data_IF_788866303052
#
_entry.id   IF_788866303052
#
_cell.length_a   1.000
_cell.length_b   1.000
_cell.length_c   1.000
_cell.angle_alpha   90.00
_cell.angle_beta   90.00
_cell.angle_gamma   90.00
#
_symmetry.space_group_name_H-M   'P 1'
#
loop_
_entity.id
_entity.type
_entity.pdbx_description
1 polymer ?
#
# COMPACT_ATOMS: atom_id res chain seq x y z
N UNK A 1 22.05 -17.23 -43.19
CA UNK A 1 21.47 -15.98 -42.28
C UNK A 1 20.26 -15.00 -43.19
N UNK A 2 20.52 -15.25 -44.08
CA UNK A 2 19.32 -14.54 -45.03
C UNK A 2 18.27 -15.21 -45.61
N UNK A 3 17.73 -16.15 -44.44
CA UNK A 3 16.68 -17.30 -44.92
C UNK A 3 15.82 -16.88 -43.61
N UNK A 4 16.59 -16.90 -42.51
CA UNK A 4 15.89 -16.41 -40.83
C UNK A 4 15.37 -14.79 -40.94
N UNK A 5 15.88 -13.93 -41.81
CA UNK A 5 15.68 -12.16 -42.01
C UNK A 5 14.52 -12.37 -42.25
N UNK A 6 14.23 -13.41 -43.36
CA UNK A 6 12.58 -12.97 -44.38
C UNK A 6 11.53 -13.85 -43.84
N UNK A 7 12.31 -14.68 -42.91
CA UNK A 7 11.08 -15.39 -42.09
C UNK A 7 10.35 -14.27 -41.25
N UNK A 8 11.20 -13.66 -40.65
CA UNK A 8 10.85 -12.48 -39.07
C UNK A 8 10.26 -11.55 -39.82
N UNK A 9 10.23 -10.98 -40.98
CA UNK A 9 9.96 -10.09 -41.75
C UNK A 9 8.57 -10.68 -42.28
N UNK A 10 8.38 -11.50 -42.50
CA UNK A 10 7.12 -12.11 -42.72
C UNK A 10 6.18 -11.94 -41.69
N UNK A 11 6.51 -12.34 -40.47
CA UNK A 11 5.55 -12.41 -39.39
C UNK A 11 5.26 -10.69 -39.03
N UNK A 12 6.42 -9.84 -39.22
CA UNK A 12 5.95 -8.68 -39.03
C UNK A 12 5.22 -7.51 -39.99
N UNK A 13 5.08 -8.09 -41.26
CA UNK A 13 4.19 -7.45 -42.14
C UNK A 13 2.81 -8.60 -42.96
N UNK A 14 2.66 -9.66 -42.35
CA UNK A 14 1.38 -11.02 -42.20
C UNK A 14 0.57 -10.63 -41.37
N UNK A 15 1.42 -9.73 -40.08
CA UNK A 15 -0.12 -9.33 -39.42
C UNK A 15 -0.37 -8.20 -39.34
N UNK A 16 -1.20 -7.87 -40.27
CA UNK A 16 -1.76 -6.39 -40.25
C UNK A 16 -2.59 -6.94 -39.24
N UNK A 17 -2.58 -6.22 -37.92
CA UNK A 17 -3.43 -5.87 -36.65
C UNK A 17 -4.48 -6.00 -36.95
N UNK A 18 -5.30 -6.80 -37.88
CA UNK A 18 -6.58 -6.49 -37.70
C UNK A 18 -6.97 -7.49 -36.29
N UNK A 19 -6.45 -6.26 -35.54
CA UNK A 19 -7.25 -6.23 -34.02
C UNK A 19 -8.56 -5.46 -34.54
N UNK A 20 -9.62 -6.74 -35.16
CA UNK A 20 -10.95 -6.51 -34.95
C UNK A 20 -11.20 -6.07 -33.76
N UNK A 21 -11.54 -4.95 -33.25
CA UNK A 21 -12.34 -4.53 -32.06
C UNK A 21 -13.88 -4.93 -32.74
N UNK A 22 -13.61 -6.56 -31.70
CA UNK A 22 -14.98 -7.13 -31.98
C UNK A 22 -15.41 -5.65 -30.82
N UNK A 23 -17.28 -5.30 -30.59
CA UNK A 23 -17.59 -4.93 -30.07
C UNK A 23 -17.34 -5.36 -28.71
N UNK A 24 -17.09 -4.30 -27.62
CA UNK A 24 -16.41 -4.34 -26.31
C UNK A 24 -17.22 -5.08 -25.54
N UNK A 25 -16.30 -6.34 -25.07
CA UNK A 25 -17.66 -7.56 -24.57
C UNK A 25 -18.80 -6.77 -23.02
N UNK A 26 -19.69 -7.14 -23.27
CA UNK A 26 -20.96 -6.66 -22.22
C UNK A 26 -20.08 -6.57 -21.02
N UNK A 27 -20.31 -5.49 -19.98
CA UNK A 27 -19.92 -5.17 -19.05
C UNK A 27 -20.60 -6.37 -17.68
N UNK A 28 -19.96 -6.69 -17.26
CA UNK A 28 -20.41 -7.60 -16.09
C UNK A 28 -20.75 -6.94 -14.62
N UNK A 29 -21.49 -6.69 -14.29
CA UNK A 29 -21.45 -5.89 -13.10
C UNK A 29 -21.75 -7.12 -11.87
N UNK A 30 -21.69 -8.34 -11.60
CA UNK A 30 -21.24 -9.37 -10.85
C UNK A 30 -20.64 -9.12 -9.88
N UNK A 31 -21.42 -9.17 -8.44
CA UNK A 31 -20.92 -8.56 -7.08
C UNK A 31 -19.91 -10.04 -6.75
N UNK A 32 -19.39 -10.67 -7.36
CA UNK A 32 -19.12 -11.83 -6.28
C UNK A 32 -17.78 -12.09 -6.64
N UNK A 33 -16.77 -11.86 -5.18
CA UNK A 33 -15.27 -12.08 -5.46
C UNK A 33 -14.71 -13.63 -4.98
N UNK A 34 -14.47 -14.34 -5.77
CA UNK A 34 -13.96 -15.58 -5.64
C UNK A 34 -12.16 -15.77 -4.48
N UNK A 35 -12.22 -16.43 -4.13
CA UNK A 35 -10.84 -16.43 -3.03
C UNK A 35 -10.34 -17.95 -3.75
N UNK A 36 -9.34 -17.87 -3.84
CA UNK A 36 -8.42 -18.93 -3.86
C UNK A 36 -6.92 -19.06 -3.12
N UNK A 37 -6.90 -20.32 -2.20
CA UNK A 37 -5.99 -20.10 -1.56
C UNK A 37 -4.48 -20.11 -1.89
N UNK A 38 -3.10 -19.54 -1.95
CA UNK A 38 -1.92 -19.43 -2.22
C UNK A 38 -0.99 -19.70 -0.81
N UNK A 39 0.07 -20.50 -1.40
CA UNK A 39 1.11 -20.51 -1.00
C UNK A 39 2.00 -19.53 -0.75
N UNK A 40 2.92 -19.36 0.26
CA UNK A 40 4.15 -17.95 0.24
C UNK A 40 5.12 -18.88 -0.40
N UNK A 41 5.60 -19.96 -0.75
CA UNK A 41 6.56 -20.72 -1.59
C UNK A 41 5.90 -22.04 -2.00
N UNK A 42 4.89 -22.10 -3.33
CA UNK A 42 5.16 -23.30 -3.91
C UNK A 42 6.23 -24.19 -4.20
N UNK A 43 7.33 -24.36 -3.86
CA UNK A 43 8.20 -24.97 -4.18
C UNK A 43 8.93 -25.63 -2.96
N UNK A 44 8.18 -24.81 -2.10
CA UNK A 44 8.45 -25.50 -0.13
C UNK A 44 7.67 -24.64 0.36
N UNK A 45 6.85 -25.33 0.79
CA UNK A 45 5.35 -25.61 1.69
C UNK A 45 5.45 -25.33 2.93
N UNK A 46 6.71 -25.52 3.29
CA UNK A 46 6.99 -25.53 4.47
C UNK A 46 7.85 -24.31 4.87
N UNK A 47 8.26 -23.10 4.35
CA UNK A 47 8.96 -22.09 4.25
C UNK A 47 7.07 -21.09 4.56
N UNK A 48 7.37 -20.95 6.03
CA UNK A 48 6.49 -20.02 6.18
C UNK A 48 7.17 -18.34 6.75
N UNK A 49 8.30 -18.14 6.71
CA UNK A 49 8.84 -16.92 6.64
C UNK A 49 9.90 -15.86 6.09
N UNK A 50 9.66 -14.53 5.73
CA UNK A 50 10.84 -14.07 5.52
C UNK A 50 10.77 -12.26 6.34
N UNK A 51 12.33 -12.69 6.47
CA UNK A 51 12.66 -11.39 7.82
C UNK A 51 11.55 -11.88 8.86
N UNK A 52 10.81 -10.58 8.87
CA UNK A 52 10.23 -10.57 10.47
C UNK A 52 8.48 -10.43 10.02
N UNK A 53 8.43 -11.52 8.73
CA UNK A 53 7.44 -11.28 8.13
C UNK A 53 6.63 -13.01 8.73
N UNK A 54 5.92 -13.54 9.05
CA UNK A 54 5.68 -15.22 8.92
C UNK A 54 4.20 -15.02 8.37
N UNK A 55 4.71 -15.81 7.70
CA UNK A 55 3.11 -16.21 6.91
C UNK A 55 1.91 -16.64 7.54
N UNK A 56 0.76 -16.47 7.43
CA UNK A 56 -0.59 -17.07 7.84
C UNK A 56 -1.18 -17.54 6.91
N UNK A 57 -1.53 -17.11 5.97
CA UNK A 57 -2.51 -17.41 4.87
C UNK A 57 -2.48 -16.23 3.65
N UNK A 58 -2.95 -16.97 2.51
CA UNK A 58 -3.16 -15.59 1.40
C UNK A 58 -4.19 -16.39 0.58
N UNK A 59 -4.83 -15.47 -0.12
CA UNK A 59 -5.24 -16.03 -1.42
C UNK A 59 -5.03 -15.60 -2.83
N UNK A 60 -5.31 -15.61 -3.90
CA UNK A 60 -6.11 -14.94 -5.70
C UNK A 60 -7.32 -14.57 -5.37
N UNK A 61 -7.62 -13.27 -5.26
CA UNK A 61 -7.97 -12.64 -5.34
C UNK A 61 -9.06 -12.42 -7.13
N UNK A 62 -10.26 -13.30 -7.19
CA UNK A 62 -11.15 -13.06 -8.81
C UNK A 62 -12.43 -12.85 -8.86
N UNK A 63 -12.75 -12.40 -9.91
CA UNK A 63 -13.94 -11.12 -10.44
C UNK A 63 -14.47 -11.47 -11.52
N UNK A 64 -15.81 -11.99 -12.06
CA UNK A 64 -16.06 -11.38 -12.95
C UNK A 64 -16.70 -10.23 -13.33
N UNK A 65 -16.75 -9.26 -12.27
CA UNK A 65 -16.90 -7.58 -12.96
C UNK A 65 -15.77 -7.13 -13.41
N UNK A 66 -16.27 -6.07 -14.68
CA UNK A 66 -15.55 -5.84 -15.40
C UNK A 66 -14.90 -4.83 -14.95
N UNK A 67 -15.32 -4.18 -14.26
CA UNK A 67 -14.23 -3.01 -13.00
C UNK A 67 -13.66 -3.44 -12.06
N UNK A 68 -13.42 -4.41 -11.68
CA UNK A 68 -12.72 -5.51 -10.57
C UNK A 68 -11.59 -5.42 -11.22
N UNK A 69 -9.78 -5.13 -10.29
CA UNK A 69 -8.71 -5.23 -10.36
C UNK A 69 -7.94 -4.07 -10.12
N UNK A 70 -6.87 -4.11 -10.77
CA UNK A 70 -6.18 -2.10 -10.23
C UNK A 70 -6.35 -1.95 -9.13
N UNK A 71 -5.62 -2.78 -8.10
CA UNK A 71 -5.54 -2.59 -6.88
C UNK A 71 -4.53 -1.73 -6.33
N UNK A 72 -4.93 -0.32 -6.07
CA UNK A 72 -3.89 0.47 -5.32
C UNK A 72 -3.83 0.99 -3.79
N UNK A 73 -5.02 0.32 -3.35
CA UNK A 73 -4.44 0.79 -1.14
C UNK A 73 -6.12 0.20 -1.25
N UNK A 74 -5.68 -0.19 0.44
CA UNK A 74 -6.61 -0.73 0.76
C UNK A 74 -6.55 -0.48 2.63
N UNK A 75 -7.65 -0.35 3.03
CA UNK A 75 -8.20 -0.61 4.29
C UNK A 75 -8.88 -1.98 4.98
N UNK A 76 -8.20 -2.47 5.95
CA UNK A 76 -8.57 -3.52 6.92
C UNK A 76 -9.48 -2.88 7.90
N UNK A 77 -10.84 -3.16 8.08
CA UNK A 77 -11.82 -2.44 9.16
C UNK A 77 -12.15 -3.05 9.82
N UNK A 78 -12.71 -3.14 11.26
CA UNK A 78 -13.24 -3.88 12.13
C UNK A 78 -13.93 -5.48 11.62
N UNK A 79 -14.21 -5.93 12.21
CA UNK A 79 -14.91 -7.64 11.50
C UNK A 79 -14.17 -7.91 10.28
N UNK A 80 -13.37 -7.78 9.99
CA UNK A 80 -12.64 -8.81 8.61
C UNK A 80 -13.44 -7.95 7.46
N UNK A 81 -13.52 -6.64 7.69
CA UNK A 81 -14.28 -5.61 6.52
C UNK A 81 -13.15 -5.14 5.87
N UNK A 82 -12.79 -5.45 4.74
CA UNK A 82 -11.53 -5.23 3.46
C UNK A 82 -12.25 -4.26 2.70
N UNK A 83 -11.58 -2.52 2.41
CA UNK A 83 -12.31 -1.71 1.85
C UNK A 83 -10.91 -1.33 0.99
N UNK A 84 -11.12 -1.90 -0.29
CA UNK A 84 -10.04 -1.80 -1.67
C UNK A 84 -10.31 -0.52 -2.28
N UNK A 85 -9.06 0.02 -3.02
CA UNK A 85 -9.55 1.08 -4.19
C UNK A 85 -8.45 0.98 -5.13
N UNK A 86 -9.31 0.75 -6.22
CA UNK A 86 -8.64 0.59 -7.55
C UNK A 86 -7.58 1.94 -7.74
N UNK A 87 -7.46 2.42 -8.75
CA UNK A 87 -6.73 3.26 -9.89
C UNK A 87 -7.74 3.73 -10.44
N UNK A 88 -8.83 2.75 -10.72
CA UNK A 88 -9.45 3.10 -11.93
C UNK A 88 -10.95 4.25 -10.90
N UNK A 89 -11.01 4.06 -10.17
CA UNK A 89 -12.06 4.51 -8.97
C UNK A 89 -12.70 4.00 -8.58
N UNK A 90 -12.80 2.44 -8.80
CA UNK A 90 -13.20 1.32 -8.09
C UNK A 90 -13.78 0.92 -6.33
N UNK A 91 -14.09 1.33 -5.70
CA UNK A 91 -14.18 0.58 -4.69
C UNK A 91 -14.71 -0.55 -4.16
N UNK A 92 -13.44 -1.65 -3.99
CA UNK A 92 -14.15 -3.12 -3.79
C UNK A 92 -14.13 -3.37 -2.31
N UNK A 93 -15.06 -3.82 -1.78
CA UNK A 93 -15.69 -4.00 -0.51
C UNK A 93 -15.81 -5.51 0.01
N UNK A 94 -15.44 -5.91 0.83
CA UNK A 94 -15.74 -7.58 1.24
C UNK A 94 -16.09 -7.34 2.64
N UNK A 95 -16.53 -8.72 3.31
CA UNK A 95 -15.97 -9.04 4.66
C UNK A 95 -15.39 -10.74 4.27
N UNK A 96 -14.31 -10.50 4.70
CA UNK A 96 -13.36 -11.91 4.62
C UNK A 96 -13.87 -12.78 5.99
N UNK A 97 -14.23 -13.47 5.42
CA UNK A 97 -14.69 -15.28 5.75
C UNK A 97 -13.72 -16.28 6.11
N UNK A 98 -12.28 -15.52 7.10
CA UNK A 98 -10.74 -16.66 6.32
C UNK A 98 -11.64 -17.83 6.92
N UNK A 99 -11.97 -19.05 7.85
CA UNK A 99 -12.24 -19.82 7.49
C UNK A 99 -12.51 -20.91 6.95
N UNK A 100 -13.56 -20.38 6.01
CA UNK A 100 -14.46 -20.52 4.63
C UNK A 100 -13.56 -20.27 3.35
N UNK A 101 -12.39 -19.32 3.50
CA UNK A 101 -11.96 -18.69 2.31
C UNK A 101 -12.97 -17.97 1.44
N UNK A 102 -13.39 -17.27 2.43
CA UNK A 102 -14.72 -16.77 0.92
C UNK A 102 -15.22 -15.08 1.38
N UNK A 103 -15.27 -14.11 0.38
CA UNK A 103 -15.94 -13.01 0.73
C UNK A 103 -16.99 -12.88 0.24
N UNK A 104 -17.78 -12.80 1.78
CA UNK A 104 -19.20 -12.22 2.28
C UNK A 104 -19.66 -10.56 2.16
N UNK A 105 -21.03 -10.24 1.45
CA UNK A 105 -21.15 -9.10 1.85
C UNK A 105 -20.41 -8.30 0.59
N UNK A 106 -19.89 -8.79 -0.56
CA UNK A 106 -19.11 -8.12 -1.55
C UNK A 106 -19.70 -6.89 -2.10
N UNK A 107 -19.27 -5.68 -2.71
CA UNK A 107 -19.48 -4.33 -3.13
C UNK A 107 -18.32 -4.22 -3.89
N UNK A 108 -18.69 -3.85 -5.19
CA UNK A 108 -18.00 -3.19 -6.24
C UNK A 108 -18.57 -2.11 -6.74
N UNK A 109 -18.05 -0.86 -7.03
CA UNK A 109 -18.37 0.34 -7.33
C UNK A 109 -17.72 0.86 -7.49
N UNK A 110 -18.07 2.21 -8.32
CA UNK A 110 -17.34 3.30 -8.48
C UNK A 110 -17.42 4.35 -7.73
N UNK A 111 -16.57 5.29 -7.12
CA UNK A 111 -16.57 6.34 -6.19
C UNK A 111 -17.69 7.57 -7.28
N UNK A 112 -18.65 7.86 -6.56
CA UNK A 112 -19.24 9.13 -6.55
C UNK A 112 -19.03 9.91 -7.51
N UNK A 113 -17.63 10.30 -7.18
CA UNK A 113 -16.80 11.67 -8.40
C UNK A 113 -15.74 11.28 -7.82
N UNK A 114 -14.76 11.75 -8.84
CA UNK A 114 -13.31 11.80 -8.94
C UNK A 114 -12.99 13.26 -10.50
N UNK A 115 -11.41 13.46 -10.28
CA UNK A 115 -10.89 14.49 -11.01
C UNK A 115 -11.40 13.86 -12.67
N UNK A 116 -11.76 15.45 -13.22
CA UNK A 116 -11.89 14.94 -14.73
C UNK A 116 -10.87 14.68 -15.39
N UNK A 117 -11.61 13.93 -16.59
CA UNK A 117 -10.67 13.16 -17.49
C UNK A 117 -9.98 14.58 -18.03
N UNK A 118 -8.30 14.05 -18.77
CA UNK A 118 -7.76 14.85 -19.45
C UNK A 118 -8.51 15.70 -20.62
N UNK A 119 -9.33 14.41 -21.24
CA UNK A 119 -9.94 14.60 -22.57
C UNK A 119 -11.29 14.24 -22.91
N UNK A 120 -12.08 14.26 -23.46
CA UNK A 120 -13.59 13.62 -23.86
C UNK A 120 -13.22 12.23 -24.87
N UNK A 121 -12.08 11.56 -25.05
CA UNK A 121 -11.94 10.12 -25.28
C UNK A 121 -10.81 9.38 -24.33
N UNK A 122 -10.45 10.38 -22.87
CA UNK A 122 -9.65 9.28 -22.21
C UNK A 122 -10.68 8.12 -21.38
N UNK A 123 -10.52 7.23 -21.23
CA UNK A 123 -10.54 6.27 -20.37
C UNK A 123 -11.09 6.79 -19.27
N UNK A 124 -12.37 6.37 -18.25
CA UNK A 124 -12.60 7.16 -16.89
C UNK A 124 -11.59 6.15 -15.79
N UNK A 125 -10.32 6.80 -15.65
CA UNK A 125 -9.53 6.28 -14.81
C UNK A 125 -8.95 7.38 -14.20
N UNK A 126 -9.35 7.64 -13.02
CA UNK A 126 -8.90 8.58 -11.75
C UNK A 126 -7.89 8.50 -10.97
N UNK A 127 -6.60 7.11 -11.40
CA UNK A 127 -5.65 7.38 -10.91
C UNK A 127 -5.78 7.80 -9.29
N UNK A 128 -6.18 6.83 -8.44
CA UNK A 128 -6.80 7.09 -6.98
C UNK A 128 -4.88 5.83 -6.76
N UNK A 129 -4.61 6.67 -5.78
CA UNK A 129 -3.53 5.48 -5.61
C UNK A 129 -3.07 5.38 -4.07
N UNK A 130 -3.67 6.24 -3.71
CA UNK A 130 -3.70 6.14 -2.04
C UNK A 130 -4.64 6.56 -1.22
N UNK A 131 -5.07 6.01 0.27
CA UNK A 131 -6.27 5.90 0.59
C UNK A 131 -5.83 5.97 2.32
N UNK A 132 -6.83 6.83 2.94
CA UNK A 132 -7.04 6.69 4.64
C UNK A 132 -8.24 6.54 5.03
N UNK A 133 -8.53 6.24 6.31
CA UNK A 133 -9.90 6.68 6.72
C UNK A 133 -9.56 7.06 7.99
N UNK A 134 -10.71 8.45 8.50
CA UNK A 134 -10.98 8.14 9.90
C UNK A 134 -12.48 7.60 10.65
N UNK A 135 -11.98 7.02 11.81
CA UNK A 135 -13.05 5.62 12.46
C UNK A 135 -14.12 6.75 13.15
N UNK A 136 -13.64 7.55 13.59
CA UNK A 136 -14.76 9.09 14.37
C UNK A 136 -16.05 9.45 13.27
N UNK A 137 -15.25 10.15 12.13
CA UNK A 137 -16.22 10.97 11.46
C UNK A 137 -16.39 10.01 10.34
N UNK A 138 -15.88 9.02 9.97
CA UNK A 138 -16.48 8.13 8.69
C UNK A 138 -15.52 8.08 7.52
N UNK A 139 -14.85 9.29 7.65
CA UNK A 139 -14.17 9.86 6.32
C UNK A 139 -13.46 9.27 5.36
N UNK A 140 -13.05 9.31 4.39
CA UNK A 140 -12.15 8.65 3.68
C UNK A 140 -11.17 9.88 3.00
N UNK A 141 -9.89 9.85 2.93
CA UNK A 141 -9.05 10.55 1.96
C UNK A 141 -8.65 10.33 1.11
N UNK A 142 -8.49 10.24 -0.61
CA UNK A 142 -7.73 9.75 -1.83
C UNK A 142 -6.66 10.32 -2.44
N UNK A 143 -5.27 10.14 -2.92
CA UNK A 143 -4.74 10.92 -3.29
C UNK A 143 -4.67 10.49 -5.00
N UNK A 144 -4.53 11.18 -5.49
CA UNK A 144 -4.53 10.89 -7.22
C UNK A 144 -2.81 11.35 -7.94
N UNK A 145 -2.68 10.55 -8.66
CA UNK A 145 -1.33 10.43 -9.30
C UNK A 145 -1.66 11.76 -10.49
N UNK A 146 -2.55 11.14 -11.68
CA UNK A 146 -2.23 12.47 -12.78
C UNK A 146 -2.82 13.78 -12.30
N UNK A 147 -3.55 13.99 -11.30
CA UNK A 147 -4.69 15.31 -11.00
C UNK A 147 -4.12 16.04 -9.78
N UNK A 148 -2.84 15.26 -9.49
CA UNK A 148 -1.82 15.55 -8.28
C UNK A 148 -2.58 16.31 -7.37
N UNK A 149 -3.51 15.91 -6.54
CA UNK A 149 -4.61 16.34 -5.45
C UNK A 149 -5.47 15.38 -4.76
N UNK A 150 -5.51 15.65 -3.81
CA UNK A 150 -6.14 15.07 -2.38
C UNK A 150 -7.50 15.67 -1.89
N UNK A 151 -8.62 14.62 -2.12
CA UNK A 151 -9.84 14.51 -2.24
C UNK A 151 -10.46 14.30 -0.87
N UNK A 152 -11.17 14.71 -0.17
CA UNK A 152 -12.10 14.05 1.28
C UNK A 152 -13.44 13.33 0.55
N UNK A 153 -13.84 12.37 1.03
CA UNK A 153 -15.07 11.59 0.41
C UNK A 153 -16.06 11.51 1.85
N UNK A 154 -17.12 11.87 2.15
CA UNK A 154 -17.61 11.42 3.62
C UNK A 154 -18.54 9.78 3.58
N UNK A 155 -18.97 9.57 4.60
CA UNK A 155 -18.68 8.04 4.92
C UNK A 155 -19.43 7.43 4.15
N UNK A 156 -19.05 6.44 3.83
CA UNK A 156 -19.43 4.87 3.27
C UNK A 156 -19.11 5.57 1.30
N UNK A 157 -18.09 6.41 1.20
CA UNK A 157 -18.42 7.31 -0.11
C UNK A 157 -19.32 7.62 -0.59
N UNK A 158 -20.34 8.18 0.36
CA UNK A 158 -21.52 8.37 0.12
C UNK A 158 -21.75 10.25 -1.25
N UNK A 159 -20.51 10.89 -1.15
CA UNK A 159 -20.06 12.03 -1.81
C UNK A 159 -18.57 12.21 -1.40
N UNK A 160 -18.14 13.13 -2.29
CA UNK A 160 -17.47 14.42 -2.32
C UNK A 160 -17.47 15.45 -1.26
N UNK A 161 -16.57 15.54 -0.47
CA UNK A 161 -17.13 16.65 0.56
C UNK A 161 -15.79 17.61 0.32
N UNK A 162 -14.51 17.55 -0.10
CA UNK A 162 -13.32 18.62 -0.32
C UNK A 162 -12.72 18.21 -1.54
N UNK A 163 -12.41 18.69 -2.06
CA UNK A 163 -10.65 18.23 -3.19
C UNK A 163 -9.47 19.65 -2.67
N UNK A 164 -8.64 18.92 -2.76
CA UNK A 164 -7.68 20.11 -3.05
C UNK A 164 -6.66 19.90 -3.89
N UNK A 165 -6.05 20.66 -5.17
CA UNK A 165 -5.32 20.31 -5.76
C UNK A 165 -3.72 21.27 -5.07
N UNK A 166 -2.80 20.35 -4.65
CA UNK A 166 -1.75 21.04 -3.99
C UNK A 166 -0.81 21.23 -4.72
N UNK A 167 -0.45 22.49 -4.45
CA UNK A 167 0.55 23.35 -5.66
C UNK A 167 1.72 22.89 -5.06
N UNK A 168 2.25 22.25 -4.31
CA UNK A 168 3.88 21.41 -4.41
C UNK A 168 3.76 19.83 -4.83
N UNK A 169 2.39 19.47 -5.32
CA UNK A 169 2.38 18.26 -6.10
C UNK A 169 2.18 18.42 -7.50
N UNK A 170 1.68 19.69 -7.55
CA UNK A 170 1.41 19.85 -9.38
C UNK A 170 2.81 20.10 -10.05
N UNK A 171 4.23 19.99 -9.28
CA UNK A 171 5.34 19.93 -9.86
C UNK A 171 5.85 18.24 -9.67
N UNK A 172 5.27 17.30 -9.35
CA UNK A 172 5.37 15.75 -9.46
C UNK A 172 5.49 15.69 -11.02
N UNK A 173 6.21 14.06 -11.11
CA UNK A 173 6.07 13.76 -12.29
C UNK A 173 4.52 13.11 -12.25
N UNK A 174 4.07 13.10 -13.82
CA UNK A 174 3.27 12.59 -14.19
C UNK A 174 2.71 11.09 -13.76
N UNK A 175 3.65 10.19 -13.10
CA UNK A 175 3.38 9.38 -12.99
C UNK A 175 4.75 8.87 -12.01
N UNK A 176 4.41 9.86 -10.71
CA UNK A 176 4.97 10.02 -9.92
C UNK A 176 3.85 10.29 -8.43
N UNK A 177 3.39 9.89 -8.24
CA UNK A 177 1.86 11.09 -7.66
C UNK A 177 1.71 10.56 -6.08
N UNK A 178 0.90 10.52 -5.64
CA UNK A 178 0.91 10.58 -4.21
C UNK A 178 0.46 9.06 -3.75
N UNK A 179 1.45 8.04 -3.93
CA UNK A 179 1.30 6.21 -3.75
C UNK A 179 0.89 6.14 -2.53
N UNK A 180 1.41 7.02 -1.42
CA UNK A 180 1.27 6.62 0.14
C UNK A 180 1.13 7.73 0.65
N UNK A 181 0.12 7.11 2.01
CA UNK A 181 -0.75 8.98 2.85
C UNK A 181 -0.84 7.80 4.20
N UNK A 182 -0.73 8.63 5.25
CA UNK A 182 -0.40 8.47 6.85
C UNK A 182 -1.34 9.31 7.22
N UNK A 183 -2.54 8.99 8.33
CA UNK A 183 -3.09 9.71 8.95
C UNK A 183 -2.81 9.42 10.41
N UNK A 184 -2.24 10.69 11.22
CA UNK A 184 -1.71 10.48 12.50
C UNK A 184 -2.48 11.07 13.46
N UNK A 185 -3.33 10.61 14.10
CA UNK A 185 -4.48 11.15 14.96
C UNK A 185 -3.83 11.95 15.73
N UNK A 186 -4.27 13.12 15.90
CA UNK A 186 -3.80 14.06 17.10
C UNK A 186 -2.35 14.85 17.10
N UNK A 187 -1.82 14.52 16.25
CA UNK A 187 -0.50 14.33 15.86
C UNK A 187 0.36 15.86 15.00
N UNK A 188 -1.37 16.38 14.76
CA UNK A 188 -1.39 17.96 14.68
C UNK A 188 -0.08 18.80 15.46
N UNK A 189 -0.18 20.33 14.89
CA UNK A 189 0.23 21.68 15.51
C UNK A 189 -0.53 21.88 16.21
N UNK A 190 -1.82 22.36 16.04
CA UNK A 190 -3.43 22.30 17.12
C UNK A 190 -3.58 21.55 17.72
N UNK A 191 -3.43 20.32 17.37
CA UNK A 191 -3.37 18.87 18.44
C UNK A 191 -4.32 18.18 17.72
N UNK A 192 -4.59 18.89 16.59
CA UNK A 192 -5.70 17.63 15.56
C UNK A 192 -4.94 16.62 14.07
N UNK A 193 -5.49 16.46 13.78
CA UNK A 193 -4.91 15.23 12.94
C UNK A 193 -3.66 15.98 12.24
N UNK A 194 -2.56 15.10 11.91
CA UNK A 194 -1.42 15.25 10.52
C UNK A 194 -1.28 14.14 9.77
N UNK A 195 -1.38 14.35 8.67
CA UNK A 195 -1.15 13.94 7.27
C UNK A 195 0.02 13.83 6.65
N UNK A 196 0.57 12.76 6.42
CA UNK A 196 1.87 12.43 5.77
C UNK A 196 1.69 11.90 4.42
N UNK A 197 2.45 13.04 3.20
CA UNK A 197 2.12 12.04 1.66
C UNK A 197 3.00 12.08 1.39
N UNK A 198 3.37 10.77 0.41
CA UNK A 198 4.89 10.08 -0.11
C UNK A 198 4.65 9.98 -1.74
N UNK A 199 5.26 10.95 -2.37
CA UNK A 199 5.41 10.71 -3.97
C UNK A 199 6.09 9.29 -4.22
N UNK A 200 5.79 8.61 -4.93
CA UNK A 200 6.54 7.26 -5.70
C UNK A 200 8.04 7.69 -6.42
N UNK A 201 8.51 9.30 -7.10
CA UNK A 201 9.05 9.22 -7.95
C UNK A 201 9.77 11.08 -7.82
N UNK A 202 8.97 12.09 -7.36
CA UNK A 202 9.06 13.13 -6.90
C UNK A 202 10.76 13.46 -6.52
N UNK A 203 11.61 13.90 -7.15
CA UNK A 203 12.89 14.34 -6.86
C UNK A 203 13.19 15.23 -5.30
N UNK A 204 14.11 14.50 -4.29
CA UNK A 204 14.22 15.61 -3.20
C UNK A 204 15.03 16.37 -3.55
N UNK A 205 15.02 17.92 -4.16
CA UNK A 205 16.33 18.43 -4.38
C UNK A 205 17.14 17.57 -5.53
N UNK A 206 18.38 17.99 -5.37
CA UNK A 206 19.07 16.80 -6.17
C UNK A 206 19.97 15.42 -5.27
N UNK A 207 19.28 15.55 -4.46
CA UNK A 207 19.81 13.83 -3.72
C UNK A 207 19.25 12.90 -4.21
N UNK A 208 19.88 12.37 -4.90
CA UNK A 208 20.05 10.75 -5.50
C UNK A 208 19.44 9.74 -5.14
N UNK A 209 18.24 9.33 -5.71
CA UNK A 209 17.14 8.04 -4.69
C UNK A 209 16.84 8.83 -3.46
N UNK A 210 16.49 9.82 -3.14
CA UNK A 210 15.33 10.70 -1.98
C UNK A 210 14.53 11.28 -2.77
N UNK A 211 13.23 10.86 -2.51
CA UNK A 211 11.78 11.40 -3.30
C UNK A 211 11.23 12.29 -2.37
N UNK A 212 10.41 13.33 -2.83
CA UNK A 212 9.53 14.30 -1.83
C UNK A 212 8.71 13.46 -1.27
N UNK A 213 8.12 14.11 -0.06
CA UNK A 213 6.65 13.82 1.24
C UNK A 213 6.10 15.27 1.57
N UNK A 214 5.34 15.28 1.99
CA UNK A 214 4.69 16.13 2.52
C UNK A 214 3.99 16.28 3.72
N UNK A 215 4.03 16.77 4.85
CA UNK A 215 3.33 16.61 6.25
C UNK A 215 2.20 17.82 5.98
N UNK A 216 1.22 17.65 6.52
CA UNK A 216 0.13 18.22 6.37
C UNK A 216 -0.51 18.15 8.15
N UNK A 217 -0.58 19.86 8.32
CA UNK A 217 -0.82 19.83 9.68
C UNK A 217 -2.38 20.24 10.32
N UNK A 218 -2.90 19.04 9.34
CA UNK A 218 -4.58 19.41 9.42
C UNK A 218 -4.74 18.41 8.18
N UNK A 219 -6.82 18.61 7.57
CA UNK A 219 -6.87 18.11 6.55
C UNK A 219 -6.44 18.38 5.68
N UNK A 220 -5.90 17.60 4.29
CA UNK A 220 -4.97 17.45 3.48
C UNK A 220 -6.09 18.07 1.92
N UNK A 221 -7.10 17.75 2.51
CA UNK A 221 -8.39 18.33 1.36
C UNK A 221 -8.74 19.68 1.48
N UNK A 222 -8.16 20.42 2.45
CA UNK A 222 -8.84 21.74 2.45
C UNK A 222 -8.03 22.71 1.75
N UNK A 223 -8.51 23.62 0.73
CA UNK A 223 -7.69 24.49 -0.20
C UNK A 223 -6.60 25.55 0.70
N UNK A 224 -7.11 25.46 2.21
CA UNK A 224 -5.90 26.48 2.58
C UNK A 224 -5.06 25.84 2.82
N UNK A 225 -5.02 24.69 3.10
CA UNK A 225 -4.07 23.91 4.24
C UNK A 225 -2.51 23.44 3.36
N UNK A 226 -1.35 24.57 3.76
CA UNK A 226 -0.57 24.65 2.99
C UNK A 226 0.65 23.25 3.66
N UNK A 227 1.38 22.32 2.98
CA UNK A 227 1.85 21.45 3.34
C UNK A 227 3.51 21.80 3.80
N UNK A 228 4.75 21.13 4.70
CA UNK A 228 5.93 21.26 4.73
C UNK A 228 6.35 20.18 3.91
N UNK A 229 7.40 20.84 3.54
CA UNK A 229 8.25 19.27 2.38
C UNK A 229 9.11 19.01 2.94
N UNK A 230 9.62 17.50 3.43
CA UNK A 230 10.53 16.15 3.93
C UNK A 230 10.72 15.88 2.74
N UNK A 231 12.18 15.09 2.86
CA UNK A 231 12.49 13.93 1.85
C UNK A 231 12.45 12.75 2.11
N UNK A 232 12.16 11.48 1.79
CA UNK A 232 11.82 10.14 2.07
C UNK A 232 12.63 9.20 0.91
N UNK A 233 13.98 8.03 1.64
CA UNK A 233 14.77 7.60 0.95
C UNK A 233 14.04 6.13 0.99
N UNK A 234 13.24 5.72 0.25
CA UNK A 234 13.24 4.40 0.34
C UNK A 234 14.29 3.20 -0.40
N UNK A 235 13.97 1.71 -0.05
CA UNK A 235 15.34 0.95 -0.14
C UNK A 235 15.91 1.38 -1.53
N UNK A 236 17.09 1.07 -1.70
CA UNK A 236 17.58 1.01 -3.18
C UNK A 236 17.28 0.66 -4.01
N UNK A 237 16.28 1.20 -5.21
CA UNK A 237 16.17 0.66 -6.38
C UNK A 237 14.71 0.44 -6.26
N UNK A 238 14.24 0.35 -5.02
CA UNK A 238 12.42 0.50 -5.08
C UNK A 238 12.00 1.74 -4.72
N UNK A 239 10.14 2.06 -4.92
CA UNK A 239 9.76 2.61 -5.12
C UNK A 239 8.88 2.31 -3.80
N UNK A 240 8.50 3.43 -3.19
CA UNK A 240 7.14 3.35 -2.46
C UNK A 240 5.54 3.04 -3.00
N UNK A 241 4.91 2.47 -2.50
CA UNK A 241 3.78 2.26 -3.17
C UNK A 241 2.37 1.97 -1.89
N UNK A 242 3.07 1.76 -0.37
CA UNK A 242 1.89 2.24 0.20
C UNK A 242 2.24 2.16 1.50
N UNK A 243 1.80 2.66 2.30
CA UNK A 243 2.26 3.03 4.04
C UNK A 243 0.72 3.16 5.30
N UNK A 244 1.02 2.14 6.50
CA UNK A 244 -0.09 1.79 7.24
C UNK A 244 0.52 2.07 8.73
N UNK A 245 0.38 2.35 9.73
CA UNK A 245 0.54 2.92 10.58
C UNK A 245 0.53 1.17 11.25
N UNK A 246 1.63 1.20 12.39
CA UNK A 246 1.50 -0.13 13.57
C UNK A 246 0.81 0.32 14.67
N UNK A 247 0.33 -0.33 15.55
CA UNK A 247 0.11 0.18 16.87
C UNK A 247 0.37 0.92 17.94
N UNK A 248 2.20 0.76 17.07
CA UNK A 248 3.13 1.44 18.45
C UNK A 248 3.12 2.87 18.08
N UNK A 249 2.54 2.84 16.73
CA UNK A 249 2.89 4.40 16.33
C UNK A 249 4.03 4.46 14.98
N UNK A 250 4.16 3.24 14.88
CA UNK A 250 5.52 3.78 13.70
C UNK A 250 4.85 3.25 12.29
N UNK A 251 5.62 3.84 11.27
CA UNK A 251 5.34 3.09 10.25
C UNK A 251 5.63 2.09 9.51
N UNK A 252 4.74 1.83 9.14
CA UNK A 252 4.83 0.25 8.03
C UNK A 252 4.73 0.91 6.76
N UNK A 253 5.85 0.77 5.91
CA UNK A 253 6.19 1.00 4.14
C UNK A 253 6.21 -0.32 3.15
N UNK A 254 5.33 -0.01 2.02
CA UNK A 254 5.30 -1.24 1.29
C UNK A 254 6.61 -0.21 0.13
N UNK A 255 7.00 -0.86 -0.31
CA UNK A 255 7.85 -0.81 -1.34
C UNK A 255 7.98 -1.91 -2.89
N UNK A 256 7.92 -1.82 -3.72
CA UNK A 256 8.19 -2.22 -5.18
C UNK A 256 9.65 -2.12 -5.91
N UNK A 257 9.54 -3.20 -6.72
CA UNK A 257 10.86 -2.76 -7.55
C UNK A 257 10.32 -4.09 -8.66
N UNK A 258 10.44 -3.62 -9.75
CA UNK A 258 10.35 -4.24 -11.12
C UNK A 258 11.91 -3.58 -11.64
N UNK A 259 12.21 -5.28 -12.56
CA UNK A 259 13.10 -4.96 -13.46
C UNK A 259 13.56 -6.46 -14.17
N UNK A 260 13.12 -6.30 -15.59
CA UNK A 260 13.38 -7.47 -17.46
C UNK A 260 14.16 -8.54 -16.49
N UNK A 261 14.77 -8.62 -15.70
CA UNK A 261 15.73 -9.48 -15.25
C UNK A 261 15.80 -9.68 -13.71
N UNK A 262 15.19 -9.49 -13.11
CA UNK A 262 15.10 -10.13 -11.83
C UNK A 262 13.13 -10.07 -11.15
N UNK A 263 12.42 -10.11 -12.54
CA UNK A 263 11.16 -9.75 -12.12
C UNK A 263 10.34 -8.86 -11.56
N UNK A 264 9.49 -8.68 -10.47
CA UNK A 264 8.82 -8.04 -9.43
C UNK A 264 9.28 -8.70 -8.27
N UNK A 265 9.71 -7.82 -7.13
CA UNK A 265 9.97 -7.81 -5.97
C UNK A 265 9.31 -6.34 -5.07
N UNK A 266 9.34 -6.99 -3.27
CA UNK A 266 8.61 -6.20 -3.11
C UNK A 266 9.38 -6.32 -1.51
N UNK A 267 9.68 -4.87 -1.21
CA UNK A 267 10.32 -5.47 0.34
C UNK A 267 9.25 -3.96 1.27
N UNK A 268 9.01 -4.75 2.96
CA UNK A 268 8.43 -4.07 3.76
C UNK A 268 9.39 -3.52 4.76
N UNK A 269 9.33 -2.13 4.70
CA UNK A 269 9.99 -1.55 6.02
C UNK A 269 9.50 -0.71 7.40
N UNK A 270 9.64 -0.73 8.50
CA UNK A 270 9.11 -0.50 9.48
C UNK A 270 10.33 1.60 9.64
N UNK A 271 10.03 2.81 10.40
CA UNK A 271 10.30 3.88 10.49
C UNK A 271 9.71 3.89 11.39
N UNK A 272 9.92 5.31 12.14
CA UNK A 272 10.01 5.89 13.48
C UNK A 272 10.31 7.07 12.52
N UNK A 273 8.42 7.28 13.09
CA UNK A 273 7.90 8.85 12.68
C UNK A 273 8.56 10.14 13.52
N UNK A 274 8.86 9.95 14.48
CA UNK A 274 9.46 11.00 15.48
C UNK A 274 10.46 11.47 14.92
N UNK A 275 11.05 11.14 13.84
CA UNK A 275 12.37 11.79 13.34
C UNK A 275 12.01 12.34 11.55
N UNK A 276 11.11 12.75 11.54
CA UNK A 276 10.34 12.89 10.43
C UNK A 276 10.38 14.81 10.74
N UNK A 277 10.91 15.33 9.61
CA UNK A 277 11.10 16.84 10.26
C UNK A 277 11.03 17.49 8.98
N UNK A 278 10.41 19.02 8.50
CA UNK A 278 10.75 19.71 7.22
C UNK A 278 12.13 19.79 6.54
N UNK A 279 12.41 19.76 5.72
CA UNK A 279 13.41 20.29 5.20
C UNK A 279 14.49 18.62 5.36
N UNK A 280 14.17 17.98 6.40
CA UNK A 280 14.94 16.38 6.14
C UNK A 280 14.96 15.30 5.74
N UNK A 281 15.77 14.48 5.54
CA UNK A 281 15.61 13.20 4.61
C UNK A 281 15.05 12.00 5.62
N UNK A 282 14.40 11.72 6.11
CA UNK A 282 14.21 10.35 6.39
C UNK A 282 13.88 8.62 5.75
N UNK A 283 14.25 7.70 6.50
CA UNK A 283 14.20 6.84 5.85
C UNK A 283 13.74 5.82 6.92
N UNK A 284 13.27 4.33 6.51
CA UNK A 284 12.64 3.12 7.01
C UNK A 284 13.70 1.86 7.04
N UNK A 285 13.46 1.20 8.38
CA UNK A 285 14.22 0.01 8.40
C UNK A 285 14.08 -1.17 7.39
N UNK A 286 14.35 -1.97 6.73
CA UNK A 286 13.92 -2.82 5.92
C UNK A 286 13.55 -4.11 6.59
N UNK A 287 12.63 -4.97 6.90
CA UNK A 287 11.93 -6.12 8.02
C UNK A 287 11.82 -6.90 7.25
N UNK A 288 11.65 -7.28 5.64
CA UNK A 288 11.44 -8.61 5.21
C UNK A 288 11.63 -8.13 3.46
N UNK A 289 11.60 -8.93 2.96
CA UNK A 289 12.02 -9.00 1.08
C UNK A 289 10.95 -10.23 0.56
N UNK A 290 9.85 -9.61 -0.13
CA UNK A 290 9.01 -10.40 -1.33
C UNK A 290 9.91 -10.74 -2.20
N UNK A 291 10.18 -12.04 -2.54
CA UNK A 291 10.94 -12.14 -4.70
C UNK A 291 10.98 -13.72 -4.44
N UNK A 292 11.11 -13.83 -5.91
CA UNK A 292 11.23 -14.87 -5.99
C UNK A 292 12.08 -15.88 -5.28
N UNK A 293 11.86 -17.09 -4.64
CA UNK A 293 10.41 -17.95 -5.33
C UNK A 293 9.72 -17.74 -4.67
N UNK A 294 9.40 -16.84 -3.47
CA UNK A 294 8.06 -16.68 -2.71
C UNK A 294 7.21 -15.65 -3.46
N UNK A 295 5.70 -15.70 -3.51
CA UNK A 295 4.87 -15.61 -4.15
C UNK A 295 4.65 -14.11 -4.10
N UNK A 296 5.05 -13.32 -4.86
CA UNK A 296 5.18 -11.99 -5.01
C UNK A 296 3.87 -11.48 -6.35
N UNK A 297 3.99 -10.08 -6.44
CA UNK A 297 3.53 -9.82 -7.67
C UNK A 297 3.33 -7.77 -7.63
N UNK A 298 2.75 -7.45 -8.29
CA UNK A 298 3.01 -6.17 -8.14
C UNK A 298 2.27 -5.56 -6.64
N UNK A 299 2.77 -5.78 -5.55
CA UNK A 299 2.78 -5.30 -4.22
C UNK A 299 1.99 -4.04 -4.43
N UNK A 300 1.12 -3.43 -4.03
CA UNK A 300 0.76 -1.96 -4.33
C UNK A 300 -0.40 -1.42 -3.04
N UNK A 301 -0.81 -2.48 -2.02
CA UNK A 301 -1.25 -2.24 -0.92
C UNK A 301 -1.17 -2.70 0.42
N UNK A 302 -1.45 -2.11 1.40
CA UNK A 302 -0.79 -2.71 2.69
C UNK A 302 -1.74 -2.00 3.87
N UNK A 303 -2.17 -2.68 4.66
CA UNK A 303 -3.04 -2.65 5.77
C UNK A 303 -2.29 -3.55 7.21
N UNK A 304 -2.79 -3.07 8.33
CA UNK A 304 -2.03 -3.35 10.06
C UNK A 304 -3.62 -3.77 10.59
N UNK A 305 -4.04 -5.13 11.28
CA UNK A 305 -4.69 -5.17 12.14
C UNK A 305 -4.02 -5.76 13.55
N UNK A 306 -5.16 -6.04 14.57
CA UNK A 306 -4.42 -6.74 15.42
C UNK A 306 -5.00 -7.87 15.46
N UNK A 307 -4.69 -9.37 15.74
CA UNK A 307 -5.47 -10.51 16.37
C UNK A 307 -4.96 -11.38 18.17
N UNK A 308 -5.84 -10.53 19.05
CA UNK A 308 -5.32 -10.82 20.29
C UNK A 308 -3.70 -10.02 20.64
N UNK A 309 -2.79 -11.08 20.89
CA UNK A 309 -1.64 -9.90 20.58
C UNK A 309 -0.90 -9.79 19.48
N UNK A 310 -1.28 -10.38 18.46
CA UNK A 310 -0.66 -10.30 17.41
C UNK A 310 -0.54 -9.11 16.37
N UNK A 311 0.28 -8.62 15.38
CA UNK A 311 -0.13 -7.50 14.83
C UNK A 311 -0.15 -8.40 13.71
N UNK A 312 -0.96 -8.16 12.79
CA UNK A 312 -1.23 -8.59 11.55
C UNK A 312 -1.19 -7.78 10.53
N UNK A 313 0.08 -8.20 9.52
CA UNK A 313 0.44 -7.18 7.98
C UNK A 313 -0.69 -8.05 6.81
N UNK A 314 -1.67 -7.18 6.47
CA UNK A 314 -2.19 -7.29 5.53
C UNK A 314 -1.29 -6.97 3.76
N UNK A 315 -0.98 -7.27 3.07
CA UNK A 315 -0.75 -6.46 1.42
C UNK A 315 -1.32 -7.05 0.21
N UNK A 316 -1.53 -6.15 -0.63
CA UNK A 316 -2.38 -6.55 -1.66
C UNK A 316 -1.63 -6.55 -2.58
N UNK A 317 -1.73 -7.25 -3.92
CA UNK A 317 -1.15 -7.00 -5.38
C UNK A 317 -2.15 -6.10 -5.64
N UNK A 318 -1.49 -5.46 -6.83
CA UNK A 318 -2.31 -5.12 -8.30
C UNK A 318 -2.25 -5.93 -9.55
N UNK A 319 -3.33 -6.19 -10.73
CA UNK A 319 -3.07 -6.98 -11.36
C UNK A 319 -3.01 -6.43 -12.73
N UNK A 320 -3.15 -4.88 -12.65
CA UNK A 320 -3.01 -3.85 -13.80
C UNK A 320 -3.96 -4.42 -14.82
N UNK A 321 -4.74 -5.24 -14.31
CA UNK A 321 -6.40 -5.27 -15.72
C UNK A 321 -5.00 -6.48 -16.18
N UNK A 322 -3.90 -6.99 -16.12
CA UNK A 322 -3.54 -7.75 -17.23
C UNK A 322 -3.45 -9.02 -17.27
N UNK A 323 -3.69 -10.21 -17.83
CA UNK A 323 -3.81 -11.38 -17.48
C UNK A 323 -2.60 -12.24 -16.69
N UNK A 324 -1.70 -11.45 -16.75
CA UNK A 324 0.03 -11.97 -16.00
C UNK A 324 -0.19 -11.99 -14.91
N UNK A 325 -0.60 -10.79 -14.19
CA UNK A 325 -0.48 -10.42 -12.65
C UNK A 325 -1.85 -11.14 -11.88
N UNK A 326 -1.58 -11.42 -10.71
CA UNK A 326 -2.13 -11.68 -9.89
C UNK A 326 -2.67 -10.72 -8.79
N UNK A 327 -4.34 -10.51 -8.81
CA UNK A 327 -5.08 -9.98 -7.57
C UNK A 327 -4.90 -10.91 -6.34
N UNK A 328 -3.64 -10.67 -5.24
CA UNK A 328 -3.37 -11.39 -4.28
C UNK A 328 -3.37 -10.50 -3.13
N UNK A 329 -4.24 -11.47 -1.82
CA UNK A 329 -4.09 -10.82 -0.71
C UNK A 329 -3.56 -11.73 0.08
N UNK A 330 -2.43 -11.13 1.30
CA UNK A 330 -1.50 -11.81 1.89
C UNK A 330 -1.99 -11.96 3.53
N UNK A 331 -1.66 -12.50 3.87
CA UNK A 331 -1.77 -12.39 6.11
C UNK A 331 -0.40 -12.60 6.62
N UNK A 332 0.30 -11.74 7.28
CA UNK A 332 1.20 -11.99 8.10
C UNK A 332 1.34 -12.16 9.05
N UNK A 333 1.84 -12.63 10.08
CA UNK A 333 2.42 -12.02 11.77
C UNK A 333 3.75 -11.22 11.18
N UNK A 334 3.52 -10.09 12.14
CA UNK A 334 4.59 -9.51 12.55
C UNK A 334 5.39 -10.09 13.69
N UNK A 335 7.11 -10.64 13.52
CA UNK A 335 7.88 -11.09 14.37
C UNK A 335 8.37 -9.89 15.35
N UNK A 336 8.63 -10.13 16.45
CA UNK A 336 9.61 -9.07 17.15
C UNK A 336 10.80 -8.65 16.48
N UNK A 337 11.57 -7.79 16.96
CA UNK A 337 12.54 -7.57 16.59
C UNK A 337 13.51 -8.69 17.29
N UNK A 338 14.68 -9.82 16.48
CA UNK A 338 15.21 -9.97 17.52
C UNK A 338 16.46 -9.65 18.41
N UNK A 339 16.68 -8.80 18.57
CA UNK A 339 17.20 -7.87 19.36
C UNK A 339 16.36 -7.55 20.65
N UNK A 340 15.27 -7.17 20.52
CA UNK A 340 14.26 -6.92 21.86
C UNK A 340 13.66 -8.16 22.24
N UNK A 341 13.64 -9.62 21.24
CA UNK A 341 13.72 -10.87 21.45
C UNK A 341 14.66 -11.31 22.70
N UNK A 342 16.19 -10.95 22.25
CA UNK A 342 16.61 -11.38 23.08
C UNK A 342 17.02 -10.60 24.47
N UNK A 343 16.80 -9.46 24.38
CA UNK A 343 16.55 -8.50 25.51
C UNK A 343 15.46 -8.72 26.62
N UNK A 344 14.24 -9.22 26.24
CA UNK A 344 13.19 -9.66 26.47
C UNK A 344 13.36 -10.71 27.41
N UNK A 345 14.06 -11.61 26.68
CA UNK A 345 14.73 -13.18 27.62
C UNK A 345 15.84 -13.21 28.42
N UNK A 346 16.52 -11.84 28.48
CA UNK A 346 17.98 -12.05 29.57
C UNK A 346 17.44 -12.09 30.56
N UNK A 347 18.25 -12.84 31.70
CA UNK A 347 17.64 -12.68 32.68
C UNK A 347 17.99 -11.53 33.64
N UNK A 348 16.74 -11.33 34.26
CA UNK A 348 16.74 -9.53 35.08
C UNK A 348 18.05 -10.15 36.33
N UNK A 349 18.91 -9.45 36.35
CA UNK A 349 20.30 -9.36 37.11
C UNK A 349 19.59 -9.57 38.44
N UNK A 350 20.30 -10.92 39.01
CA UNK A 350 19.89 -10.68 41.10
C UNK A 350 20.13 -8.96 41.37
N UNK A 351 19.12 -8.61 41.69
CA UNK A 351 19.14 -7.49 42.86
C UNK A 351 20.59 -7.89 43.97
N UNK A 352 21.58 -7.66 43.71
CA UNK A 352 22.78 -7.66 45.12
C UNK A 352 21.92 -7.36 46.24
N UNK A 353 22.09 -8.64 47.18
CA UNK A 353 21.93 -8.20 48.34
C UNK A 353 22.69 -7.01 49.21
N UNK A 354 21.86 -6.20 49.57
CA UNK A 354 22.47 -4.98 50.25
C UNK A 354 23.09 -5.41 51.61
N UNK A 355 24.49 -5.42 51.83
CA UNK A 355 25.03 -6.21 52.98
C UNK A 355 23.98 -5.48 54.00
N UNK A 356 23.61 -6.50 55.20
CA UNK A 356 22.78 -6.49 55.97
C UNK A 356 23.69 -4.97 57.32
N UNK A 357 22.87 -4.38 58.04
CA UNK A 357 23.73 -3.47 59.03
C UNK A 357 23.51 -4.42 59.94
N UNK A 358 25.02 -4.12 60.95
CA UNK A 358 24.85 -5.02 61.72
C UNK A 358 25.14 -4.24 63.10
N UNK A 359 24.30 -5.05 64.02
CA UNK A 359 23.74 -4.88 65.15
C UNK A 359 25.15 -4.89 66.07
N UNK A 360 25.30 -3.78 66.98
CA UNK A 360 26.57 -3.33 67.89
C UNK A 360 25.43 -3.99 69.20
N UNK A 361 26.23 -4.61 69.67
CA UNK A 361 25.81 -5.02 70.88
C UNK A 361 26.83 -4.25 72.40
N UNK A 362 25.91 -3.55 73.11
CA UNK A 362 26.01 -2.27 74.81
C UNK A 362 27.56 -1.21 74.41
#
# INVERSE_FOLDING_TARGET
MNRIIATLSLIFFLVPVTYVRGPAPDKNDSQYIHLENVSLDSTSPTRSRTGRLEYVRGWILDSENTDFGGISSMLALPDNRFVMLSDSGVVIAFTLMEQEGKAARPYIAPLPEGPAADNQFAKKNWDAESMVYNPDTGQYWVGYERAHSIWRYGPSFARKEASHKVGMMQKWPSNGGAEAMLRLEEQGEDGGDRFLVFSESAQYGKVKGAYQALIFDGDPAREDMEPKLFGYRPPKGYLITDAALLPDGRALLLHRRFTPLDGVSAIVSIGDLSQIAPGEIWSAEPIASLKSPLTVDNMEALAVTEEGNDTIIWIASDDNFNVVQQSLLMKFRLLPDEQEERAAKAPKAKAEARPGFSSIPN
#
